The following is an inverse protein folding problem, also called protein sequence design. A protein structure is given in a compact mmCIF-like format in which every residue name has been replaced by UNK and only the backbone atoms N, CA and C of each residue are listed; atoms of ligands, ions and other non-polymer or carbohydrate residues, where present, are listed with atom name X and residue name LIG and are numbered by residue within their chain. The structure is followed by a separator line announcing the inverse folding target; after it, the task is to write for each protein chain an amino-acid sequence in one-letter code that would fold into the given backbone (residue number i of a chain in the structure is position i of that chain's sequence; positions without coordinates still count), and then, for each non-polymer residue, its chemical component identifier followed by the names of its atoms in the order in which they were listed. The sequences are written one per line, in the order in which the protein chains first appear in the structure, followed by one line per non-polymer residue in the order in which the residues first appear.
data_IF_167777417737
#
_entry.id   IF_167777417737
#
_cell.length_a   1.000
_cell.length_b   1.000
_cell.length_c   1.000
_cell.angle_alpha   90.00
_cell.angle_beta   90.00
_cell.angle_gamma   90.00
#
_symmetry.space_group_name_H-M   'P 1'
#
loop_
_entity.id
_entity.type
_entity.pdbx_description
1 polymer ?
#
# COMPACT_ATOMS: atom_id res chain seq x y z
N UNK A 1 1.41 10.61 -10.58
CA UNK A 1 1.15 9.42 -9.79
C UNK A 1 2.49 9.20 -8.67
N UNK A 2 3.46 9.45 -9.26
CA UNK A 2 4.43 9.43 -8.59
C UNK A 2 5.14 10.01 -7.25
N UNK A 3 3.91 11.63 -7.19
CA UNK A 3 4.37 12.53 -6.12
C UNK A 3 3.87 12.14 -4.99
N UNK A 4 3.15 10.96 -4.54
CA UNK A 4 2.10 10.77 -3.78
C UNK A 4 3.18 9.89 -2.79
N UNK A 5 3.88 8.93 -3.10
CA UNK A 5 5.03 8.44 -3.31
C UNK A 5 6.45 9.28 -1.99
N UNK A 6 6.70 10.26 -2.41
CA UNK A 6 7.47 11.09 -2.54
C UNK A 6 6.99 11.82 -1.40
N UNK A 7 5.88 12.13 -1.04
CA UNK A 7 5.25 12.90 0.18
C UNK A 7 5.08 12.07 1.06
N UNK A 8 5.04 10.71 0.96
CA UNK A 8 4.23 10.18 2.25
C UNK A 8 5.81 9.65 2.80
N UNK A 9 6.55 9.54 1.57
CA UNK A 9 7.83 8.61 2.59
C UNK A 9 8.66 10.07 3.25
N UNK A 10 9.05 11.76 2.65
CA UNK A 10 8.86 12.81 3.16
C UNK A 10 8.26 13.30 4.47
N UNK A 11 6.50 12.94 4.64
CA UNK A 11 6.27 13.08 5.85
C UNK A 11 6.71 12.47 6.77
N UNK A 12 7.22 10.88 6.68
CA UNK A 12 7.98 10.33 7.61
C UNK A 12 9.22 10.65 8.31
N UNK A 13 10.53 11.26 7.41
CA UNK A 13 11.42 11.84 7.41
C UNK A 13 11.82 12.55 8.85
N UNK A 14 10.85 14.09 9.80
CA UNK A 14 11.21 14.05 11.30
C UNK A 14 10.57 12.96 12.09
N UNK A 15 10.67 11.75 11.82
CA UNK A 15 10.70 11.08 12.96
C UNK A 15 11.75 9.74 12.69
N UNK A 16 11.95 9.45 11.58
CA UNK A 16 12.45 8.34 11.23
C UNK A 16 14.02 8.61 10.65
N UNK A 17 14.17 9.98 9.99
CA UNK A 17 15.02 10.66 9.05
C UNK A 17 15.10 10.63 7.74
N UNK A 18 16.06 10.81 7.21
CA UNK A 18 16.69 11.19 5.37
C UNK A 18 15.72 9.89 5.24
N UNK A 19 17.12 8.56 5.69
CA UNK A 19 17.56 7.53 4.69
C UNK A 19 15.96 6.67 5.00
N UNK A 20 14.93 6.67 5.87
CA UNK A 20 14.08 5.99 6.19
C UNK A 20 12.78 6.57 5.16
N UNK A 21 12.59 7.61 5.39
CA UNK A 21 11.83 8.05 4.56
C UNK A 21 12.19 8.17 3.01
N UNK A 22 13.58 8.19 2.39
CA UNK A 22 13.82 7.70 1.00
C UNK A 22 13.89 6.02 0.66
N UNK A 23 13.95 5.51 1.57
CA UNK A 23 13.68 3.98 1.45
C UNK A 23 11.83 3.98 1.51
N UNK A 24 11.05 4.37 2.39
CA UNK A 24 9.60 4.27 1.59
C UNK A 24 9.18 4.72 0.83
N UNK A 25 9.76 5.90 0.07
CA UNK A 25 9.47 6.36 -1.13
C UNK A 25 10.09 5.76 -1.87
N UNK A 26 10.96 4.69 -2.40
CA UNK A 26 11.33 3.67 -3.32
C UNK A 26 10.38 2.33 -3.05
N UNK A 27 10.37 1.78 -1.75
CA UNK A 27 9.12 0.64 -1.73
C UNK A 27 7.84 1.19 -2.55
N UNK A 28 7.44 2.19 -2.33
CA UNK A 28 6.06 2.56 -2.73
C UNK A 28 6.19 3.45 -4.16
N UNK A 29 6.72 3.70 -4.58
CA UNK A 29 7.50 3.89 -6.11
C UNK A 29 7.52 2.51 -6.58
N UNK A 30 8.17 1.66 -6.70
CA UNK A 30 8.03 -0.15 -7.17
C UNK A 30 6.40 -0.70 -6.42
N UNK A 31 5.51 -0.41 -5.40
CA UNK A 31 4.29 -0.87 -5.28
C UNK A 31 3.36 -0.33 -6.38
N UNK A 32 3.31 0.94 -6.41
CA UNK A 32 2.71 1.51 -7.24
C UNK A 32 2.42 0.97 -8.74
N UNK A 33 4.17 1.28 -8.95
CA UNK A 33 4.45 0.67 -10.67
C UNK A 33 4.00 -0.78 -10.64
N UNK A 34 4.04 -1.58 -9.61
CA UNK A 34 3.68 -2.85 -9.75
C UNK A 34 2.30 -3.20 -10.71
N UNK A 35 1.00 -2.31 -9.95
CA UNK A 35 -0.29 -2.51 -10.38
C UNK A 35 -0.53 -2.98 -12.06
N UNK A 36 0.44 -2.03 -12.85
CA UNK A 36 0.38 -1.48 -14.11
C UNK A 36 0.40 -3.08 -14.38
N UNK A 37 1.62 -4.30 -14.30
CA UNK A 37 1.58 -5.54 -14.97
C UNK A 37 0.09 -6.39 -14.66
N UNK A 38 -0.34 -6.16 -13.57
CA UNK A 38 -1.39 -6.63 -13.17
C UNK A 38 -2.65 -6.28 -13.75
N UNK A 39 -2.88 -5.24 -13.35
CA UNK A 39 -4.00 -4.16 -14.64
C UNK A 39 -3.83 -4.76 -16.08
N UNK A 40 -2.48 -5.09 -16.66
CA UNK A 40 -2.55 -5.45 -18.39
C UNK A 40 -3.01 -6.88 -18.83
N UNK A 41 -2.34 -7.59 -17.60
CA UNK A 41 -3.04 -9.22 -17.53
C UNK A 41 -4.33 -9.48 -17.56
N UNK A 42 -5.01 -8.57 -16.45
CA UNK A 42 -6.22 -8.45 -16.12
C UNK A 42 -7.15 -8.47 -17.43
N UNK A 43 -6.52 -7.60 -17.99
CA UNK A 43 -7.39 -6.66 -19.04
C UNK A 43 -7.69 -7.43 -20.56
N UNK A 44 -5.89 -8.21 -20.92
CA UNK A 44 -5.46 -8.93 -21.65
C UNK A 44 -6.32 -10.65 -21.61
N UNK A 45 -6.85 -10.90 -20.20
CA UNK A 45 -7.50 -11.93 -19.68
C UNK A 45 -6.24 -13.37 -19.51
N UNK A 46 -4.61 -12.78 -19.90
CA UNK A 46 -3.57 -13.96 -19.34
C UNK A 46 -3.40 -14.15 -18.15
N UNK A 47 -4.14 -15.40 -17.63
CA UNK A 47 -3.51 -15.81 -16.14
C UNK A 47 -2.60 -16.27 -15.39
N UNK A 48 -1.46 -16.69 -16.54
CA UNK A 48 -0.02 -16.54 -16.17
C UNK A 48 0.41 -15.44 -16.17
N UNK A 49 0.43 -14.27 -16.77
CA UNK A 49 0.97 -12.98 -16.81
C UNK A 49 0.39 -12.16 -15.60
N UNK A 50 -0.93 -13.18 -15.07
CA UNK A 50 -1.60 -12.15 -13.99
C UNK A 50 -1.21 -12.82 -12.56
N UNK A 51 -0.75 -13.60 -12.40
CA UNK A 51 -0.45 -14.94 -11.45
C UNK A 51 1.16 -14.52 -10.79
N UNK A 52 1.98 -14.28 -11.89
CA UNK A 52 3.15 -13.67 -11.85
C UNK A 52 3.27 -12.49 -11.07
N UNK A 53 2.50 -11.28 -12.26
CA UNK A 53 2.07 -9.91 -11.56
C UNK A 53 1.65 -9.62 -10.35
N UNK A 54 1.00 -10.70 -9.61
CA UNK A 54 0.16 -10.80 -8.23
C UNK A 54 1.26 -11.23 -7.15
N UNK A 55 2.16 -12.05 -7.81
CA UNK A 55 3.07 -12.48 -6.80
C UNK A 55 4.53 -11.32 -6.60
N UNK A 56 4.54 -11.03 -7.25
CA UNK A 56 5.70 -9.76 -7.30
C UNK A 56 5.20 -8.66 -6.85
N UNK A 57 3.85 -8.44 -7.19
CA UNK A 57 3.58 -6.87 -6.53
C UNK A 57 3.42 -7.42 -4.22
N UNK A 58 3.11 -8.84 -4.39
CA UNK A 58 2.93 -9.05 -3.12
C UNK A 58 4.11 -9.13 -2.20
N UNK A 59 5.46 -9.40 -2.52
CA UNK A 59 6.22 -9.33 -2.37
C UNK A 59 6.91 -8.19 -1.98
N UNK A 60 6.67 -6.94 -3.02
CA UNK A 60 6.61 -5.95 -2.78
C UNK A 60 5.98 -5.14 -1.25
N UNK A 61 4.54 -5.63 -1.19
CA UNK A 61 3.85 -5.36 0.03
C UNK A 61 4.58 -6.09 1.18
N UNK A 62 5.07 -7.20 1.21
CA UNK A 62 5.78 -7.62 2.30
C UNK A 62 6.98 -6.96 2.47
N UNK A 63 7.77 -6.20 1.77
CA UNK A 63 9.01 -5.63 1.88
C UNK A 63 8.51 -4.30 2.73
N UNK A 64 7.44 -3.88 1.87
CA UNK A 64 6.47 -2.41 3.07
C UNK A 64 6.53 -2.79 4.18
N UNK A 65 5.52 -3.95 4.76
CA UNK A 65 5.45 -4.25 5.99
C UNK A 65 5.94 -4.86 6.94
N UNK A 66 7.42 -5.05 6.43
CA UNK A 66 9.02 -5.19 7.36
C UNK A 66 9.51 -4.20 7.38
N UNK A 67 9.77 -3.40 6.49
CA UNK A 67 10.34 -1.79 6.70
C UNK A 67 9.35 -1.17 7.68
N UNK A 68 8.23 -0.87 7.90
CA UNK A 68 7.36 -0.70 8.84
C UNK A 68 7.30 -1.11 10.26
N UNK A 69 7.45 -2.40 10.02
CA UNK A 69 8.01 -3.21 11.68
C UNK A 69 9.37 -2.71 11.83
N UNK A 70 10.14 -2.75 11.16
CA UNK A 70 11.27 -2.29 11.39
C UNK A 70 11.44 -0.84 11.99
N UNK A 71 10.80 0.03 11.77
CA UNK A 71 11.17 1.42 11.94
C UNK A 71 10.20 1.57 13.31
N UNK A 72 9.45 1.04 13.25
CA UNK A 72 8.20 1.21 14.66
C UNK A 72 7.46 -0.28 14.94
N UNK A 73 8.10 -0.92 16.46
CA UNK A 73 7.70 -2.07 16.65
C UNK A 73 5.74 -1.72 17.24
N UNK A 74 5.27 -0.66 17.30
CA UNK A 74 4.07 -0.98 17.76
C UNK A 74 3.15 -1.06 16.16
N UNK A 75 4.14 -1.42 15.04
CA UNK A 75 3.24 -1.88 14.15
C UNK A 75 4.02 -3.39 13.57
N UNK A 76 3.10 -3.85 14.00
CA UNK A 76 3.39 -5.66 14.19
C UNK A 76 3.73 -6.07 12.59
N UNK A 77 4.48 -6.99 12.17
CA UNK A 77 4.93 -7.83 11.23
C UNK A 77 3.60 -8.27 10.57
N UNK A 78 3.02 -8.93 11.31
CA UNK A 78 1.98 -9.84 10.98
C UNK A 78 0.57 -8.69 10.10
N UNK A 79 0.77 -7.75 11.25
CA UNK A 79 -0.65 -6.80 10.68
C UNK A 79 -0.44 -6.13 9.47
N UNK A 80 1.11 -5.33 9.32
CA UNK A 80 1.59 -4.45 8.25
C UNK A 80 1.16 -5.64 6.85
N UNK A 81 1.34 -6.81 6.93
CA UNK A 81 1.74 -7.30 5.97
C UNK A 81 0.22 -7.76 5.44
N UNK A 82 -0.83 -7.81 6.26
CA UNK A 82 -1.98 -8.42 5.69
C UNK A 82 -2.53 -7.19 5.63
N UNK A 83 -2.53 -6.01 6.03
CA UNK A 83 -2.79 -4.69 5.93
C UNK A 83 -2.37 -4.15 4.19
N UNK A 84 -1.12 -4.60 3.86
CA UNK A 84 -1.00 -3.96 2.43
C UNK A 84 -1.32 -5.53 1.48
N UNK A 85 -1.59 -6.81 2.10
CA UNK A 85 -2.28 -7.70 1.12
C UNK A 85 -3.39 -7.43 0.54
N UNK A 86 -4.21 -6.95 2.05
CA UNK A 86 -5.55 -6.71 1.68
C UNK A 86 -6.20 -5.24 0.88
N UNK A 87 -5.00 -4.18 0.78
CA UNK A 87 -4.84 -3.14 -0.22
C UNK A 87 -4.58 -3.75 -1.71
N UNK A 88 -3.94 -4.22 -1.35
CA UNK A 88 -4.03 -5.41 -2.86
C UNK A 88 -5.14 -5.61 -3.36
N UNK A 89 -5.65 -6.58 -3.06
CA UNK A 89 -6.85 -7.43 -2.70
C UNK A 89 -8.12 -6.46 -3.22
N UNK A 90 -8.07 -5.39 -2.45
CA UNK A 90 -9.74 -4.48 -3.28
C UNK A 90 -9.09 -3.53 -4.06
N UNK A 91 -7.79 -3.30 -4.57
CA UNK A 91 -7.40 -2.40 -5.24
C UNK A 91 -7.97 -3.16 -6.63
N UNK A 92 -7.57 -4.49 -6.86
CA UNK A 92 -7.73 -5.72 -7.95
C UNK A 92 -8.73 -5.66 -8.06
N UNK A 93 -9.48 -5.73 -7.05
CA UNK A 93 -11.41 -6.22 -7.06
C UNK A 93 -11.98 -4.87 -7.58
N UNK A 94 -11.77 -3.58 -7.54
CA UNK A 94 -12.51 -2.76 -7.57
C UNK A 94 -11.64 -2.14 -9.51
N UNK A 95 -10.73 -2.61 -9.42
CA UNK A 95 -10.05 -2.01 -10.94
C UNK A 95 -10.95 -3.47 -12.14
N UNK A 96 -10.94 -4.61 -11.55
CA UNK A 96 -11.50 -5.67 -12.54
C UNK A 96 -13.06 -5.16 -12.91
N UNK A 97 -13.45 -5.13 -11.60
CA UNK A 97 -15.32 -4.24 -12.22
C UNK A 97 -14.82 -3.38 -13.20
N UNK A 98 -14.42 -2.31 -12.88
CA UNK A 98 -14.06 -1.26 -14.17
C UNK A 98 -13.83 -1.82 -15.04
N UNK A 99 -12.64 -2.74 -15.32
CA UNK A 99 -12.59 -3.20 -16.70
C UNK A 99 -13.98 -4.12 -17.22
N UNK A 100 -14.71 -4.55 -16.48
CA UNK A 100 -15.86 -5.09 -16.89
C UNK A 100 -16.61 -4.26 -16.78
N UNK A 101 -16.66 -2.69 -16.82
CA UNK A 101 -17.86 -1.84 -17.25
C UNK A 101 -18.94 -1.98 -15.90
N UNK A 102 -18.66 -3.13 -14.61
CA UNK A 102 -19.65 -2.64 -13.64
C UNK A 102 -19.40 -1.73 -12.68
N UNK A 103 -19.74 -0.62 -12.89
CA UNK A 103 -19.70 0.63 -12.58
C UNK A 103 -20.32 0.73 -10.80
N UNK A 104 -21.25 -0.11 -10.64
CA UNK A 104 -21.68 -0.20 -9.49
C UNK A 104 -21.27 -1.31 -8.58
N UNK A 105 -20.61 -2.37 -9.07
CA UNK A 105 -19.74 -3.05 -8.21
C UNK A 105 -18.34 -2.33 -7.58
N UNK A 106 -17.64 -1.50 -8.70
CA UNK A 106 -16.49 -0.51 -9.05
C UNK A 106 -16.88 0.37 -7.84
N UNK A 107 -17.90 0.94 -7.79
CA UNK A 107 -18.15 1.92 -6.69
C UNK A 107 -18.12 1.55 -5.18
N UNK A 108 -18.43 0.52 -5.22
CA UNK A 108 -19.17 -0.50 -3.87
C UNK A 108 -17.92 -0.66 -3.35
N UNK A 109 -17.01 -1.52 -3.93
CA UNK A 109 -15.70 -1.71 -3.33
C UNK A 109 -14.88 -0.50 -3.92
N UNK A 110 -14.71 0.07 -4.41
CA UNK A 110 -13.91 1.23 -3.90
C UNK A 110 -14.42 2.16 -2.76
N UNK A 111 -15.13 2.16 -2.36
CA UNK A 111 -15.59 2.34 -0.71
C UNK A 111 -15.21 1.69 -0.16
N UNK A 112 -14.67 0.59 -0.31
CA UNK A 112 -14.76 -0.54 1.03
C UNK A 112 -12.84 -0.67 0.96
N UNK A 113 -11.85 -0.23 -0.41
CA UNK A 113 -11.39 0.45 -0.62
C UNK A 113 -11.08 1.40 0.04
N UNK A 114 -11.42 2.48 0.05
CA UNK A 114 -11.11 3.79 0.35
C UNK A 114 -11.00 3.76 2.41
N UNK A 115 -12.16 3.23 2.55
CA UNK A 115 -12.34 3.19 4.20
C UNK A 115 -10.86 2.42 4.95
N UNK A 116 -10.65 1.13 3.99
CA UNK A 116 -9.15 0.43 4.21
C UNK A 116 -8.63 1.34 4.33
N UNK A 117 -8.00 2.35 4.06
CA UNK A 117 -6.74 2.78 3.36
C UNK A 117 -6.94 4.07 4.41
N UNK A 118 -8.22 4.50 4.73
CA UNK A 118 -8.19 5.55 5.97
C UNK A 118 -7.78 4.80 7.57
N UNK A 119 -8.74 3.41 7.63
CA UNK A 119 -7.81 2.98 8.65
C UNK A 119 -6.21 3.00 8.61
N UNK A 120 -5.77 2.78 7.80
CA UNK A 120 -3.83 2.20 7.57
C UNK A 120 -3.22 3.49 8.18
N UNK A 121 -3.99 4.47 7.37
CA UNK A 121 -3.62 5.93 7.33
C UNK A 121 -3.12 6.12 9.04
N UNK A 122 -4.76 6.05 10.14
CA UNK A 122 -4.93 6.20 11.64
C UNK A 122 -3.83 5.10 12.24
N UNK A 123 -3.68 3.99 11.41
CA UNK A 123 -2.97 3.13 12.69
C UNK A 123 -1.37 3.39 12.08
N UNK A 124 -0.77 3.72 10.96
CA UNK A 124 0.08 4.58 10.72
C UNK A 124 0.30 5.76 11.70
N UNK A 125 -0.70 6.82 11.65
CA UNK A 125 -0.66 7.44 12.32
C UNK A 125 -0.61 7.90 14.21
N UNK A 126 -1.09 6.91 14.61
CA UNK A 126 -1.07 5.88 15.86
C UNK A 126 -0.03 5.79 16.38
N UNK A 127 0.59 4.87 15.60
CA UNK A 127 2.14 4.29 15.62
C UNK A 127 2.96 5.39 15.43
N UNK A 128 2.97 6.12 14.94
CA UNK A 128 4.23 7.15 15.23
C UNK A 128 3.92 8.00 16.35
N UNK A 129 2.81 8.56 16.88
CA UNK A 129 2.12 9.30 17.68
C UNK A 129 2.87 8.23 18.94
N UNK A 130 2.53 7.35 19.10
CA UNK A 130 2.71 6.36 19.71
C UNK A 130 4.86 6.77 20.27
N UNK A 131 5.56 5.95 19.29
CA UNK A 131 6.79 5.90 19.27
C UNK A 131 7.41 7.36 19.71
N UNK A 132 6.91 8.13 19.08
CA UNK A 132 7.57 10.28 19.76
C UNK A 132 6.43 10.72 20.06
N UNK A 133 5.95 10.32 21.26
CA UNK A 133 4.89 11.25 21.98
C UNK A 133 5.37 13.11 22.12
N UNK A 134 6.66 12.89 22.58
CA UNK A 134 7.06 14.32 22.15
C UNK A 134 7.34 15.47 21.39
N UNK A 135 6.76 14.48 20.15
CA UNK A 135 6.70 15.36 18.81
C UNK A 135 4.81 15.89 18.38
N UNK A 136 4.17 15.27 19.45
CA UNK A 136 2.58 15.43 19.48
C UNK A 136 1.81 16.57 20.35
N UNK A 137 3.03 17.11 21.03
CA UNK A 137 1.97 17.93 22.36
C UNK A 137 1.76 19.38 22.03
#
# INVERSE_FOLDING_TARGET
MLQNQKDIGNAIKPYYGEEAGNQLTTLLTDHITGAVPVLTAAQSGDQAALGKALDDWYANAEEIGVFLNTANPEWAKMDMRHMMKTHIDQTVTYSVDLLKKDYNAAIMNYGHAHDHMVMMAEDLARGIAIQFPDKFK
#
